data_IF_050539536871
#
_entry.id   IF_050539536871
#
_cell.length_a   1.000
_cell.length_b   1.000
_cell.length_c   1.000
_cell.angle_alpha   90.00
_cell.angle_beta   90.00
_cell.angle_gamma   90.00
#
_symmetry.space_group_name_H-M   'P 1'
#
loop_
_entity.id
_entity.type
_entity.pdbx_description
1 polymer ?
#
# COMPACT_ATOMS: atom_id res chain seq x y z
N UNK A 1 -27.23 -22.54 0.74
CA UNK A 1 -25.69 -22.61 0.21
C UNK A 1 -25.55 -21.78 -0.26
N UNK A 2 -25.50 -20.62 0.07
CA UNK A 2 -24.56 -19.08 -0.83
C UNK A 2 -23.11 -18.87 0.65
N UNK A 3 -22.10 -19.66 0.25
CA UNK A 3 -21.09 -19.10 1.21
C UNK A 3 -19.25 -19.77 0.55
N UNK A 4 -19.24 -20.09 -0.42
CA UNK A 4 -18.30 -20.12 -1.37
C UNK A 4 -17.49 -19.08 -1.85
N UNK A 5 -18.88 -17.88 -2.39
CA UNK A 5 -18.55 -17.02 -2.90
C UNK A 5 -17.81 -15.74 -1.78
N UNK A 6 -18.23 -15.63 -0.83
CA UNK A 6 -17.93 -14.77 0.44
C UNK A 6 -15.97 -15.57 1.03
N UNK A 7 -16.00 -16.80 0.63
CA UNK A 7 -14.63 -17.28 1.39
C UNK A 7 -14.02 -16.90 0.63
N UNK A 8 -14.21 -17.05 -1.02
CA UNK A 8 -13.17 -16.71 -2.07
C UNK A 8 -12.83 -15.80 -2.29
N UNK A 9 -13.86 -14.56 -2.24
CA UNK A 9 -13.50 -12.82 -1.23
C UNK A 9 -12.43 -12.94 -0.91
N UNK A 10 -12.80 -13.45 0.30
CA UNK A 10 -12.39 -13.21 1.72
C UNK A 10 -10.39 -13.58 1.10
N UNK A 11 -10.48 -14.60 0.55
CA UNK A 11 -9.43 -15.17 0.58
C UNK A 11 -8.41 -14.41 -0.66
N UNK A 12 -9.06 -13.72 -1.46
CA UNK A 12 -8.81 -12.73 -2.61
C UNK A 12 -8.27 -11.74 -1.89
N UNK A 13 -8.67 -11.11 -1.13
CA UNK A 13 -8.42 -9.65 -0.10
C UNK A 13 -7.46 -10.15 0.77
N UNK A 14 -7.55 -11.69 1.77
CA UNK A 14 -6.25 -11.86 2.30
C UNK A 14 -4.74 -11.81 1.37
N UNK A 15 -4.72 -12.20 -0.06
CA UNK A 15 -3.61 -12.42 -0.88
C UNK A 15 -3.26 -10.93 -1.22
N UNK A 16 -4.49 -9.84 -1.86
CA UNK A 16 -4.29 -8.49 -1.79
C UNK A 16 -3.34 -7.99 -0.91
N UNK A 17 -3.79 -7.93 0.38
CA UNK A 17 -3.48 -7.78 1.60
C UNK A 17 -1.46 -8.38 1.98
N UNK A 18 -1.69 -9.57 1.58
CA UNK A 18 -0.01 -10.01 1.96
C UNK A 18 0.82 -9.42 0.78
N UNK A 19 0.30 -9.11 -0.46
CA UNK A 19 0.75 -8.79 -1.69
C UNK A 19 1.72 -6.97 -1.39
N UNK A 20 0.22 -6.28 -0.67
CA UNK A 20 0.79 -5.04 -0.43
C UNK A 20 1.50 -5.11 0.89
N UNK A 21 1.82 -5.93 1.72
CA UNK A 21 2.72 -5.95 2.84
C UNK A 21 3.86 -6.16 2.06
N UNK A 22 4.25 -6.98 1.73
CA UNK A 22 5.38 -7.66 0.70
C UNK A 22 6.07 -6.02 -0.38
N UNK A 23 5.22 -5.74 -0.61
CA UNK A 23 5.77 -4.04 -1.57
C UNK A 23 6.33 -3.46 -0.34
N UNK A 24 5.91 -3.06 0.54
CA UNK A 24 5.81 -2.41 1.54
C UNK A 24 7.46 -2.84 1.78
N UNK A 25 7.29 -3.90 2.12
CA UNK A 25 8.72 -4.57 2.88
C UNK A 25 9.80 -4.48 2.26
N UNK A 26 9.41 -5.16 1.18
CA UNK A 26 10.73 -4.99 -0.15
C UNK A 26 11.02 -3.46 -0.52
N UNK A 27 10.39 -2.70 -0.49
CA UNK A 27 10.71 -1.28 -0.84
C UNK A 27 11.54 -0.47 0.82
N UNK A 28 10.91 -0.91 2.15
CA UNK A 28 11.71 -0.85 3.03
C UNK A 28 12.84 -1.24 3.22
N UNK A 29 13.56 -2.70 3.14
CA UNK A 29 14.34 -3.03 2.49
C UNK A 29 15.48 -2.53 1.70
N UNK A 30 14.92 -2.42 0.41
CA UNK A 30 15.72 -0.79 -0.54
C UNK A 30 16.34 0.03 0.10
N UNK A 31 15.43 0.91 0.55
CA UNK A 31 15.72 1.64 1.11
C UNK A 31 17.16 1.89 2.32
N UNK A 32 16.76 0.70 3.60
CA UNK A 32 17.55 0.57 3.88
C UNK A 32 19.19 0.41 3.47
N UNK A 33 19.53 -1.00 2.75
CA UNK A 33 20.21 -1.17 1.83
C UNK A 33 21.31 0.41 0.90
N UNK A 34 20.09 1.16 0.66
CA UNK A 34 20.79 2.40 0.53
C UNK A 34 21.40 3.46 0.87
N UNK A 35 21.71 2.61 2.38
CA UNK A 35 22.06 3.56 3.26
C UNK A 35 21.13 5.12 4.77
N UNK A 36 19.31 4.35 3.97
CA UNK A 36 18.54 5.33 4.39
C UNK A 36 17.81 4.70 5.44
N UNK A 37 17.82 5.48 6.60
CA UNK A 37 17.15 5.21 8.04
C UNK A 37 15.93 5.68 8.18
N UNK A 38 14.74 4.42 8.78
CA UNK A 38 13.54 4.79 8.92
C UNK A 38 13.18 5.55 10.30
N UNK A 39 12.51 6.93 9.63
CA UNK A 39 12.14 7.76 10.99
C UNK A 39 11.21 7.26 11.98
N UNK A 40 10.31 6.42 11.10
CA UNK A 40 9.44 5.88 12.17
C UNK A 40 9.47 4.35 12.26
N UNK A 41 8.40 4.23 13.73
CA UNK A 41 8.19 2.64 13.41
C UNK A 41 7.77 1.93 12.10
N UNK A 42 8.48 0.39 11.56
CA UNK A 42 7.74 0.18 10.13
C UNK A 42 6.35 -0.03 10.63
N UNK A 43 5.68 -0.44 11.47
CA UNK A 43 4.14 -1.11 11.71
C UNK A 43 3.74 0.45 12.01
N UNK A 44 3.98 1.99 11.98
CA UNK A 44 3.64 3.09 11.50
C UNK A 44 3.34 3.03 10.48
N UNK A 45 4.57 2.90 9.38
CA UNK A 45 4.40 2.94 7.69
C UNK A 45 3.38 1.99 6.99
N UNK A 46 3.43 0.89 8.01
CA UNK A 46 2.49 -0.31 7.25
C UNK A 46 0.88 0.10 7.82
N UNK A 47 0.45 0.86 8.56
CA UNK A 47 -0.12 1.07 8.63
C UNK A 47 -0.83 2.48 7.72
N UNK A 48 -0.56 3.44 7.80
CA UNK A 48 -0.29 4.53 6.52
C UNK A 48 -0.50 4.39 5.41
N UNK A 49 0.30 2.85 4.49
CA UNK A 49 -0.20 2.40 3.54
C UNK A 49 -1.27 1.94 3.66
N UNK A 50 -1.29 0.73 4.45
CA UNK A 50 -3.06 0.06 4.81
C UNK A 50 -3.92 0.88 4.96
N UNK A 51 -4.04 2.43 5.90
CA UNK A 51 -5.03 3.07 5.62
C UNK A 51 -5.34 4.11 4.16
N UNK A 52 -4.53 4.17 3.47
CA UNK A 52 -4.56 5.11 2.21
C UNK A 52 -5.62 3.83 1.16
N UNK A 53 -4.90 2.05 1.15
CA UNK A 53 -5.48 1.82 0.51
C UNK A 53 -6.90 1.18 0.69
N UNK A 54 -7.25 0.89 1.88
CA UNK A 54 -8.97 0.87 2.37
C UNK A 54 -9.68 2.53 2.28
N UNK A 55 -9.19 3.25 2.80
CA UNK A 55 -9.75 5.00 2.12
C UNK A 55 -9.89 5.27 0.53
N UNK A 56 -9.01 4.22 -0.12
CA UNK A 56 -9.61 4.52 -1.61
C UNK A 56 -10.23 3.44 -2.05
N UNK A 57 -10.31 2.13 -1.28
CA UNK A 57 -11.71 1.05 -1.46
C UNK A 57 -12.69 1.88 -1.57
N UNK A 58 -12.69 2.42 0.05
CA UNK A 58 -14.05 3.31 0.69
C UNK A 58 -14.62 4.05 -0.23
N UNK A 59 -13.62 4.75 -1.10
CA UNK A 59 -14.03 6.24 -1.62
C UNK A 59 -14.92 5.48 -2.87
N UNK A 60 -15.13 4.15 -3.45
CA UNK A 60 -15.72 3.62 -4.51
C UNK A 60 -16.74 2.97 -4.27
N UNK A 61 -17.19 2.28 -2.91
CA UNK A 61 -18.40 1.61 -3.26
C UNK A 61 -18.32 1.46 -1.72
N UNK A 62 -19.55 1.49 -1.24
CA UNK A 62 -20.66 1.29 0.26
C UNK A 62 -20.27 -0.24 0.74
N UNK A 63 -19.87 -1.39 -0.18
CA UNK A 63 -19.77 -2.77 0.29
C UNK A 63 -17.68 -2.68 -0.72
N UNK A 64 -16.93 -1.72 -0.38
CA UNK A 64 -15.34 -1.53 -1.08
C UNK A 64 -14.91 -2.65 -0.66
N UNK A 65 -14.72 -4.04 -1.73
CA UNK A 65 -14.16 -4.36 -1.52
C UNK A 65 -12.14 -4.34 -1.85
N UNK A 66 -11.11 -4.42 -1.33
CA UNK A 66 -9.93 -4.01 -1.57
C UNK A 66 -9.45 -4.33 -3.49
N UNK A 67 -9.95 -4.92 -4.04
CA UNK A 67 -10.20 -5.25 -5.76
C UNK A 67 -10.39 -3.88 -6.43
N UNK A 68 -11.30 -3.30 -5.51
CA UNK A 68 -11.71 -1.96 -6.72
C UNK A 68 -10.77 -0.70 -6.22
N UNK A 69 -9.63 -1.15 -5.66
CA UNK A 69 -8.88 0.18 -5.10
C UNK A 69 -8.04 0.75 -6.19
N UNK A 70 -7.73 1.88 -6.59
CA UNK A 70 -6.78 2.39 -7.85
C UNK A 70 -5.81 2.10 -7.47
N UNK A 71 -5.18 1.93 -6.00
CA UNK A 71 -4.13 2.54 -5.47
C UNK A 71 -3.50 1.36 -5.22
N UNK A 72 -4.31 0.19 -5.99
CA UNK A 72 -3.37 -1.09 -5.85
C UNK A 72 -2.97 -1.07 -7.05
N UNK A 73 -3.13 -0.88 -8.09
CA UNK A 73 -2.45 -1.34 -9.39
C UNK A 73 -0.99 -0.29 -9.03
N UNK A 74 -1.20 1.04 -8.90
CA UNK A 74 0.16 1.81 -8.40
C UNK A 74 1.07 0.91 -7.62
N UNK A 75 0.44 0.42 -6.34
CA UNK A 75 1.51 -0.02 -5.45
C UNK A 75 1.93 -1.72 -6.01
N UNK A 76 1.43 -2.59 -6.88
CA UNK A 76 1.59 -3.86 -7.21
C UNK A 76 2.64 -3.69 -8.58
N UNK A 77 1.91 -2.66 -9.15
CA UNK A 77 2.83 -2.62 -10.86
C UNK A 77 3.98 -1.32 -10.14
N UNK A 78 4.16 -1.31 -9.09
CA UNK A 78 4.95 -0.11 -8.75
C UNK A 78 5.23 1.07 -9.41
N UNK A 79 4.10 1.71 -10.29
CA UNK A 79 3.79 2.34 -10.94
C UNK A 79 3.07 4.09 -10.16
N UNK A 80 3.10 5.15 -10.88
CA UNK A 80 3.17 6.02 -10.42
C UNK A 80 1.51 6.07 -10.45
N UNK A 81 1.03 6.93 -9.26
CA UNK A 81 -0.47 7.28 -8.74
C UNK A 81 -0.86 8.99 -9.05
N UNK A 82 -1.65 9.55 -9.22
CA UNK A 82 -2.21 10.64 -9.48
C UNK A 82 -2.72 10.96 -8.04
N UNK A 83 -1.63 12.04 -7.28
CA UNK A 83 -1.95 12.79 -5.54
C UNK A 83 -3.48 13.83 -6.47
N UNK A 84 -3.14 14.16 -4.92
CA UNK A 84 -4.68 15.18 -4.90
C UNK A 84 -4.16 16.92 -5.81
N UNK A 85 -3.02 17.02 -5.99
CA UNK A 85 -2.18 18.09 -6.43
C UNK A 85 -2.22 17.95 -7.85
N UNK A 86 -2.37 16.71 -8.12
CA UNK A 86 -2.26 16.03 -9.56
C UNK A 86 -0.78 15.64 -10.26
N UNK A 87 0.10 15.53 -9.21
CA UNK A 87 1.33 15.01 -9.62
C UNK A 87 1.42 13.57 -9.72
N UNK A 88 2.23 12.65 -10.34
CA UNK A 88 2.10 11.16 -10.55
C UNK A 88 3.08 11.11 -9.41
N UNK A 89 3.00 10.10 -8.44
CA UNK A 89 3.57 10.08 -7.43
C UNK A 89 3.31 8.05 -6.93
N UNK A 90 4.49 7.32 -7.19
CA UNK A 90 4.40 6.46 -6.34
C UNK A 90 3.78 6.35 -4.61
N UNK A 91 2.85 5.78 -4.47
CA UNK A 91 2.48 5.77 -2.40
C UNK A 91 3.36 5.34 -2.15
N UNK A 92 3.75 4.05 -2.36
CA UNK A 92 4.97 3.55 -1.12
C UNK A 92 6.57 4.21 -1.86
N UNK A 93 6.70 4.51 -2.61
CA UNK A 93 8.17 5.59 -2.29
C UNK A 93 7.72 7.32 -1.48
N UNK A 94 6.61 7.69 -1.77
CA UNK A 94 6.48 8.98 -0.88
C UNK A 94 6.21 8.60 0.44
N UNK A 95 5.43 7.59 0.83
CA UNK A 95 5.57 7.19 2.00
C UNK A 95 7.34 6.52 3.18
N UNK A 96 8.07 6.05 2.27
CA UNK A 96 9.24 5.75 2.30
C UNK A 96 9.71 7.01 2.61
N UNK A 97 10.08 7.71 1.54
CA UNK A 97 10.33 9.30 1.05
C UNK A 97 10.44 9.96 2.17
N UNK A 98 8.94 10.13 3.01
CA UNK A 98 8.25 10.72 3.86
C UNK A 98 8.85 10.41 5.16
N UNK A 99 9.17 8.93 5.36
CA UNK A 99 9.81 8.62 6.44
C UNK A 99 11.13 8.16 6.68
N UNK A 100 11.88 8.54 5.85
CA UNK A 100 13.29 8.13 5.84
C UNK A 100 13.86 9.29 5.71
N UNK A 101 15.75 9.56 6.49
CA UNK A 101 16.31 10.12 6.45
C UNK A 101 17.92 9.71 6.36
N UNK A 102 18.69 10.30 5.25
CA UNK A 102 19.99 9.46 5.29
C UNK A 102 20.74 10.05 6.42
N UNK A 103 21.74 8.67 6.50
CA UNK A 103 22.81 7.87 7.75
C UNK A 103 23.78 8.80 7.57
N UNK A 104 23.74 9.83 8.81
CA UNK A 104 25.12 10.63 8.47
C UNK A 104 26.32 9.80 9.37
#
# INVERSE_FOLDING_TARGET
MITSDEDDLQQIEIHVLQDVIETIDTALRSAEQRGLRLTAPRSHIYATVLYAVVDSARKRCFRATLDGADILDSILDGVESLDADGDFVNPVESAVSTHTAPVQ
#
